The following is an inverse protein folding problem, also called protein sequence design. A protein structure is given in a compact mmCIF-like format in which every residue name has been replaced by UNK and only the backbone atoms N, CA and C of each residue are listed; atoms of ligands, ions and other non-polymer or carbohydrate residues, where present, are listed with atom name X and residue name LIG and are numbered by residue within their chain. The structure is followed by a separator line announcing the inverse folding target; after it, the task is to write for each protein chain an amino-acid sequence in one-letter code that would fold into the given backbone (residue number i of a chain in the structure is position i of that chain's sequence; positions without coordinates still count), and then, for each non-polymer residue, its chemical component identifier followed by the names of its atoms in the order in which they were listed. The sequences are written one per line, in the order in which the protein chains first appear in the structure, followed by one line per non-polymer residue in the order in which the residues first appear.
data_IF_223363656100
#
_entry.id   IF_223363656100
#
_cell.length_a   1.000
_cell.length_b   1.000
_cell.length_c   1.000
_cell.angle_alpha   90.00
_cell.angle_beta   90.00
_cell.angle_gamma   90.00
#
_symmetry.space_group_name_H-M   'P 1'
#
loop_
_entity.id
_entity.type
_entity.pdbx_description
1 polymer ?
#
# COMPACT_ATOMS: atom_id res chain seq x y z
N UNK A 1 -2.24 -1.56 -10.58
CA UNK A 1 -2.05 -1.76 -11.95
C UNK A 1 -2.90 -3.07 -12.47
N UNK A 2 -3.36 -3.95 -12.50
CA UNK A 2 -4.58 -5.07 -13.21
C UNK A 2 -5.26 -4.19 -13.33
N UNK A 3 -5.99 -3.24 -13.09
CA UNK A 3 -6.99 -2.19 -13.82
C UNK A 3 -6.84 -1.14 -14.33
N UNK A 4 -5.63 -1.51 -15.11
CA UNK A 4 -5.16 -0.44 -16.33
C UNK A 4 -4.00 0.40 -16.16
N UNK A 5 -3.84 0.92 -14.64
CA UNK A 5 -2.88 2.12 -14.33
C UNK A 5 -1.63 1.94 -14.45
N UNK A 6 -0.67 2.29 -15.16
CA UNK A 6 0.66 2.43 -15.26
C UNK A 6 1.49 2.62 -14.05
N UNK A 7 0.86 3.63 -13.00
CA UNK A 7 1.91 4.04 -11.98
C UNK A 7 0.83 4.43 -10.69
N UNK A 8 1.21 4.33 -9.51
CA UNK A 8 0.28 4.36 -8.25
C UNK A 8 0.94 5.58 -7.26
N UNK A 9 0.38 6.50 -6.90
CA UNK A 9 0.72 7.44 -6.40
C UNK A 9 0.45 6.82 -4.69
N UNK A 10 1.69 6.64 -3.61
CA UNK A 10 1.32 6.46 -2.61
C UNK A 10 1.62 7.43 -1.28
N UNK A 11 0.50 7.66 -0.47
CA UNK A 11 0.61 8.49 0.54
C UNK A 11 1.08 8.07 1.96
N UNK A 12 -0.25 7.07 2.81
CA UNK A 12 0.38 6.59 3.83
C UNK A 12 1.28 5.67 3.92
N UNK A 13 1.66 4.52 2.95
CA UNK A 13 2.80 4.06 3.43
C UNK A 13 4.12 4.81 3.13
N UNK A 14 3.97 5.89 2.22
CA UNK A 14 5.54 6.46 2.26
C UNK A 14 6.10 7.90 3.58
N UNK A 15 4.62 7.84 4.22
CA UNK A 15 4.62 8.17 5.27
C UNK A 15 4.85 7.67 6.50
N UNK A 16 4.89 6.63 6.46
CA UNK A 16 5.49 5.62 7.34
C UNK A 16 7.35 5.36 7.35
N UNK A 17 8.01 5.83 6.67
CA UNK A 17 9.34 6.16 6.51
C UNK A 17 9.90 6.66 6.82
N UNK A 18 11.03 6.04 7.80
CA UNK A 18 12.37 6.95 8.23
C UNK A 18 12.53 8.44 7.89
N UNK A 19 12.55 8.65 6.61
CA UNK A 19 13.04 9.50 5.40
C UNK A 19 12.11 10.85 5.41
N UNK A 20 11.00 9.81 6.10
CA UNK A 20 9.19 10.97 5.42
C UNK A 20 9.52 12.49 6.56
N UNK A 21 8.96 13.60 6.15
CA UNK A 21 9.60 14.72 7.40
C UNK A 21 8.38 14.47 8.07
N UNK A 22 6.83 13.49 8.22
CA UNK A 22 5.99 13.93 8.64
C UNK A 22 6.46 12.81 9.60
N UNK A 23 7.35 12.84 9.81
CA UNK A 23 7.79 11.41 11.66
C UNK A 23 6.95 10.52 11.78
N UNK A 24 6.20 9.74 10.81
CA UNK A 24 5.23 9.23 10.88
C UNK A 24 3.69 9.39 11.13
N UNK A 25 3.89 10.71 10.95
CA UNK A 25 2.45 11.43 10.76
C UNK A 25 1.75 11.26 8.96
N UNK A 26 0.55 11.43 8.88
CA UNK A 26 0.13 12.10 7.29
C UNK A 26 -0.97 12.74 7.88
N UNK A 27 -1.47 13.48 6.66
CA UNK A 27 -2.25 14.29 6.60
C UNK A 27 -3.08 14.48 4.92
N UNK A 28 -4.04 15.03 4.43
CA UNK A 28 -4.56 15.49 3.15
C UNK A 28 -3.80 16.86 3.00
N UNK A 29 -4.03 17.22 2.22
CA UNK A 29 -3.35 18.49 1.46
C UNK A 29 -4.32 19.31 1.30
N UNK A 30 -5.35 19.38 1.70
CA UNK A 30 -6.23 20.25 2.18
C UNK A 30 -6.29 21.15 3.18
N UNK A 31 -6.27 22.71 3.05
CA UNK A 31 -6.16 23.95 3.61
C UNK A 31 -7.34 23.29 5.07
N UNK A 32 -6.96 23.54 6.29
CA UNK A 32 -7.56 23.58 7.37
C UNK A 32 -8.76 25.32 7.56
N UNK A 33 -9.98 24.85 7.35
CA UNK A 33 -10.96 26.05 7.24
C UNK A 33 -11.55 25.41 8.21
N UNK A 34 -12.32 26.99 9.23
CA UNK A 34 -13.02 25.70 10.27
C UNK A 34 -14.26 26.09 9.71
N UNK A 35 -15.22 26.42 8.55
CA UNK A 35 -16.42 25.75 8.01
C UNK A 35 -16.10 24.50 6.73
N UNK A 36 -15.08 24.32 6.94
CA UNK A 36 -14.95 23.00 6.08
C UNK A 36 -13.49 22.18 6.38
N UNK A 37 -13.44 21.59 7.54
CA UNK A 37 -12.24 20.99 8.00
C UNK A 37 -12.36 19.69 7.55
N UNK A 38 -11.15 19.93 6.77
CA UNK A 38 -10.31 18.59 5.63
C UNK A 38 -8.88 18.35 6.22
N UNK A 39 -8.48 17.62 5.74
CA UNK A 39 -6.73 17.24 5.79
C UNK A 39 -6.40 17.10 7.97
N UNK A 40 -7.36 16.05 8.29
CA UNK A 40 -6.69 15.31 9.66
C UNK A 40 -5.56 14.90 9.34
N UNK A 41 -4.75 15.05 10.57
CA UNK A 41 -3.69 14.77 10.73
C UNK A 41 -3.28 13.32 11.82
N UNK A 42 -2.94 12.62 10.97
CA UNK A 42 -3.31 11.18 11.87
C UNK A 42 -2.04 10.30 12.13
N UNK A 43 -1.58 9.53 13.31
CA UNK A 43 -0.32 8.86 13.44
C UNK A 43 -0.74 7.85 12.50
N UNK A 44 0.61 7.30 11.81
CA UNK A 44 0.66 6.35 11.07
C UNK A 44 1.68 5.19 11.52
N UNK A 45 3.06 5.67 12.21
CA UNK A 45 3.84 5.66 12.90
C UNK A 45 5.15 5.13 11.88
N UNK A 46 5.73 5.01 12.25
CA UNK A 46 7.25 5.00 11.35
C UNK A 46 7.17 3.30 11.38
N UNK A 47 7.34 2.46 10.11
CA UNK A 47 7.78 1.57 9.49
C UNK A 47 8.87 0.69 9.39
N UNK A 48 9.69 1.54 8.90
CA UNK A 48 10.83 1.24 7.91
C UNK A 48 11.49 2.10 7.36
N UNK A 49 12.99 2.09 6.52
CA UNK A 49 13.31 3.02 5.82
C UNK A 49 12.54 2.93 4.68
N UNK A 50 12.23 3.71 3.92
CA UNK A 50 12.09 4.09 1.78
C UNK A 50 12.93 2.96 1.14
N UNK A 51 13.97 2.45 1.27
CA UNK A 51 14.51 1.38 0.72
C UNK A 51 13.84 -0.10 1.19
N UNK A 52 13.69 -0.37 2.66
CA UNK A 52 12.48 -1.10 2.94
C UNK A 52 11.44 -1.57 2.45
N UNK A 53 10.89 -0.64 3.04
CA UNK A 53 9.31 0.05 2.60
C UNK A 53 9.31 -0.16 0.90
N UNK A 54 10.21 -0.16 -0.14
CA UNK A 54 9.72 -0.56 -1.31
C UNK A 54 10.28 -1.85 -1.71
N UNK A 55 11.58 -2.16 -1.44
CA UNK A 55 12.51 -3.07 -2.04
C UNK A 55 12.77 -4.39 -0.94
N UNK A 56 12.45 -4.27 0.34
CA UNK A 56 13.04 -4.89 1.97
C UNK A 56 13.92 -5.05 1.89
N UNK A 57 14.81 -6.15 2.63
CA UNK A 57 14.16 -7.13 3.26
C UNK A 57 12.77 -7.23 4.08
N UNK A 58 11.70 -8.16 3.91
CA UNK A 58 10.74 -8.33 5.14
C UNK A 58 11.02 -9.16 6.27
N UNK A 59 10.54 -9.05 7.32
CA UNK A 59 9.78 -10.09 7.89
C UNK A 59 8.36 -10.19 8.06
N UNK A 60 7.93 -9.09 7.77
CA UNK A 60 6.55 -8.60 8.13
C UNK A 60 4.95 -9.45 7.09
N UNK A 61 4.74 -9.78 7.73
CA UNK A 61 3.38 -10.35 6.71
C UNK A 61 2.05 -9.53 6.50
N UNK A 62 2.09 -8.21 7.03
CA UNK A 62 0.61 -7.20 6.81
C UNK A 62 1.36 -6.65 5.37
N UNK A 63 2.22 -7.09 4.64
CA UNK A 63 2.00 -6.37 3.32
C UNK A 63 2.72 -4.80 3.23
N UNK A 64 2.86 -4.42 4.55
CA UNK A 64 3.24 -2.79 4.47
C UNK A 64 5.08 -2.49 3.79
N UNK A 65 5.46 -3.61 3.66
CA UNK A 65 6.86 -3.35 3.57
C UNK A 65 7.37 -4.36 2.13
N UNK A 66 8.12 -4.07 1.30
CA UNK A 66 8.59 -4.57 0.07
C UNK A 66 7.32 -4.97 -0.81
N UNK A 67 7.45 -3.27 -0.89
CA UNK A 67 6.24 -3.14 -2.07
C UNK A 67 6.70 -3.58 -3.88
N UNK A 68 7.68 -3.75 -3.76
CA UNK A 68 8.40 -4.15 -5.43
C UNK A 68 8.68 -5.29 -5.17
N UNK A 69 9.09 -6.60 -4.42
CA UNK A 69 8.58 -7.86 -3.89
C UNK A 69 7.42 -8.49 -4.02
N UNK A 70 6.43 -7.68 -3.85
CA UNK A 70 5.11 -8.60 -3.50
C UNK A 70 4.34 -7.93 -5.34
N UNK A 71 4.70 -6.62 -6.22
CA UNK A 71 4.46 -6.89 -7.54
C UNK A 71 5.14 -7.96 -8.27
N UNK A 72 6.18 -8.01 -7.88
CA UNK A 72 6.87 -8.51 -8.92
C UNK A 72 6.22 -9.81 -8.73
N UNK A 73 5.88 -10.65 -7.61
CA UNK A 73 5.06 -11.92 -7.02
C UNK A 73 3.77 -11.97 -7.88
N UNK A 74 2.88 -11.04 -7.79
CA UNK A 74 1.44 -10.57 -8.62
C UNK A 74 1.77 -10.99 -9.27
N UNK A 75 2.32 -10.28 -10.27
CA UNK A 75 3.20 -10.17 -11.84
C UNK A 75 3.28 -11.73 -12.56
N UNK A 76 4.34 -12.17 -11.53
CA UNK A 76 4.84 -13.73 -11.87
C UNK A 76 3.42 -14.88 -11.56
N UNK A 77 2.31 -14.29 -10.51
CA UNK A 77 1.63 -15.27 -10.75
C UNK A 77 0.75 -14.99 -11.52
N UNK A 78 0.04 -13.93 -12.14
CA UNK A 78 -0.30 -13.90 -13.30
C UNK A 78 0.36 -14.11 -14.60
N UNK A 79 1.80 -14.51 -14.75
CA UNK A 79 2.01 -14.79 -16.32
C UNK A 79 2.65 -13.30 -16.79
N UNK A 80 2.39 -12.31 -15.92
CA UNK A 80 2.89 -10.45 -16.59
C UNK A 80 4.31 -10.67 -16.72
N UNK A 81 4.94 -10.41 -17.65
CA UNK A 81 6.20 -9.69 -17.57
C UNK A 81 6.28 -8.68 -17.93
N UNK A 82 5.71 -7.64 -18.03
CA UNK A 82 5.04 -5.93 -18.44
C UNK A 82 4.23 -5.89 -17.16
N UNK A 83 4.14 -4.40 -17.13
CA UNK A 83 3.07 -3.62 -16.05
C UNK A 83 1.72 -3.94 -17.45
N UNK A 84 1.86 -3.59 -18.21
CA UNK A 84 0.90 -4.04 -19.97
C UNK A 84 0.15 -5.19 -20.49
N UNK A 85 1.35 -6.17 -19.98
CA UNK A 85 0.81 -7.19 -19.33
C UNK A 85 -0.34 -7.73 -18.27
N UNK A 86 -0.21 -7.48 -17.33
CA UNK A 86 -0.73 -7.49 -16.04
C UNK A 86 -1.69 -6.39 -16.16
N UNK A 87 -2.28 -5.68 -17.08
CA UNK A 87 -3.39 -5.04 -17.34
C UNK A 87 -4.06 -5.71 -18.18
N UNK A 88 -3.95 -6.89 -18.71
CA UNK A 88 -4.97 -8.17 -18.87
C UNK A 88 -5.22 -8.96 -18.39
N UNK A 89 -4.82 -9.19 -17.28
CA UNK A 89 -5.01 -10.27 -16.31
C UNK A 89 -6.51 -10.10 -15.64
N UNK A 90 -7.42 -11.48 -15.22
CA UNK A 90 -8.63 -11.25 -15.24
C UNK A 90 -8.66 -10.89 -13.65
N UNK A 91 -9.71 -10.32 -13.45
CA UNK A 91 -10.10 -9.89 -12.22
C UNK A 91 -11.24 -10.74 -11.88
N UNK A 92 -11.41 -10.99 -10.73
CA UNK A 92 -12.41 -11.86 -9.58
C UNK A 92 -12.67 -10.86 -8.30
N UNK A 93 -14.13 -10.53 -8.64
CA UNK A 93 -14.91 -9.89 -7.43
C UNK A 93 -15.35 -11.01 -6.44
N UNK A 94 -15.16 -11.37 -5.27
CA UNK A 94 -15.04 -12.12 -4.41
C UNK A 94 -15.46 -11.43 -2.58
N UNK A 95 -16.81 -11.09 -2.86
CA UNK A 95 -16.86 -10.28 -1.80
C UNK A 95 -16.96 -10.76 0.14
N UNK A 96 -16.83 -11.81 -0.25
CA UNK A 96 -16.21 -12.43 1.53
C UNK A 96 -14.63 -12.76 1.43
N UNK A 97 -14.23 -12.28 0.70
CA UNK A 97 -12.17 -12.25 0.81
C UNK A 97 -11.51 -11.84 1.74
N UNK A 98 -12.85 -10.81 2.46
CA UNK A 98 -12.53 -9.62 3.29
C UNK A 98 -12.25 -10.84 5.00
N UNK A 99 -13.25 -11.18 4.53
CA UNK A 99 -13.62 -12.32 6.02
C UNK A 99 -13.25 -13.85 6.23
N UNK A 100 -13.39 -14.30 4.98
CA UNK A 100 -12.98 -15.80 4.68
C UNK A 100 -11.49 -15.76 5.34
N UNK A 101 -10.95 -16.24 6.15
CA UNK A 101 -9.68 -16.71 6.37
C UNK A 101 -9.32 -15.20 7.10
N UNK A 102 -8.97 -14.40 6.88
CA UNK A 102 -8.45 -13.32 7.09
C UNK A 102 -9.04 -12.70 8.49
N UNK A 103 -10.15 -13.10 9.02
CA UNK A 103 -10.47 -13.41 10.68
C UNK A 103 -9.64 -13.78 11.84
N UNK A 104 -9.26 -14.94 11.27
CA UNK A 104 -8.02 -15.08 12.09
C UNK A 104 -6.77 -14.50 12.25
N UNK A 105 -6.17 -13.76 11.09
CA UNK A 105 -5.17 -12.32 10.79
C UNK A 105 -5.44 -11.21 11.68
N UNK A 106 -6.74 -10.95 12.07
CA UNK A 106 -7.42 -9.81 12.92
C UNK A 106 -7.34 -9.79 13.93
N UNK A 107 -7.44 -11.21 14.79
CA UNK A 107 -7.10 -11.62 16.13
C UNK A 107 -6.39 -11.47 16.43
N UNK A 108 -5.09 -10.78 15.96
CA UNK A 108 -3.32 -11.00 16.64
C UNK A 108 -2.99 -9.41 16.63
#
# INVERSE_FOLDING_TARGET
IASGADGVMLGTPFAQAEEAPGHGYNWGMANPHPELPRGTRISVGTKGTLQQILYGPTSKTDGTQNLIGALRVAMGMCGAYTVKDLHKAEMVVAPSIKTEGKYFQMSD
#
